data_IF_400678890675
#
_entry.id   IF_400678890675
#
_cell.length_a   1.000
_cell.length_b   1.000
_cell.length_c   1.000
_cell.angle_alpha   90.00
_cell.angle_beta   90.00
_cell.angle_gamma   90.00
#
_symmetry.space_group_name_H-M   'P 1'
#
loop_
_entity.id
_entity.type
_entity.pdbx_description
1 polymer ?
#
# COMPACT_ATOMS: atom_id res chain seq x y z
N UNK A 1 14.01 -0.71 4.48
CA UNK A 1 13.43 -2.21 4.38
C UNK A 1 14.30 -2.85 5.24
N UNK A 2 13.51 -3.93 6.01
CA UNK A 2 13.98 -4.72 6.85
C UNK A 2 13.62 -6.07 5.85
N UNK A 3 14.95 -6.65 5.34
CA UNK A 3 14.99 -7.80 4.75
C UNK A 3 16.03 -8.92 5.92
N UNK A 4 15.39 -9.62 6.23
CA UNK A 4 16.08 -10.65 7.10
C UNK A 4 15.72 -12.32 6.51
N UNK A 5 16.39 -11.87 5.21
CA UNK A 5 16.27 -12.96 4.28
C UNK A 5 14.51 -13.54 3.81
N UNK A 6 14.64 -14.79 4.41
CA UNK A 6 13.17 -15.21 4.41
C UNK A 6 12.45 -15.71 5.28
N UNK A 7 12.80 -14.39 6.47
CA UNK A 7 11.57 -14.07 7.67
C UNK A 7 10.75 -12.78 7.72
N UNK A 8 9.44 -13.13 8.60
CA UNK A 8 8.89 -12.04 8.43
C UNK A 8 8.87 -11.52 10.18
N UNK A 9 9.29 -10.31 10.10
CA UNK A 9 8.92 -9.62 11.45
C UNK A 9 7.39 -8.26 11.81
N UNK A 10 7.13 -9.29 12.46
CA UNK A 10 5.50 -7.98 12.63
C UNK A 10 5.54 -7.74 14.09
N UNK A 11 4.88 -6.55 14.07
CA UNK A 11 5.16 -5.44 15.48
C UNK A 11 3.47 -5.25 15.61
N UNK A 12 2.69 -5.22 16.37
CA UNK A 12 1.53 -5.06 16.80
C UNK A 12 1.28 -4.05 17.96
N UNK A 13 0.24 -3.15 17.63
CA UNK A 13 0.18 -1.86 18.71
C UNK A 13 -1.64 -2.19 19.19
N UNK A 14 -1.57 -1.95 20.66
CA UNK A 14 -2.95 -1.64 20.75
C UNK A 14 -3.02 -0.49 20.66
N UNK A 15 -4.33 0.22 20.38
CA UNK A 15 -5.06 1.72 20.02
C UNK A 15 -4.38 2.26 18.56
N UNK A 16 -3.93 0.72 17.58
CA UNK A 16 -3.36 1.70 16.14
C UNK A 16 -4.18 2.64 15.41
N UNK A 17 -5.32 2.83 15.77
CA UNK A 17 -6.63 4.26 15.42
C UNK A 17 -7.24 3.05 14.46
N UNK A 18 -6.97 2.25 13.68
CA UNK A 18 -7.95 1.21 12.82
C UNK A 18 -8.93 0.69 13.44
N UNK A 19 -10.40 -0.22 12.76
CA UNK A 19 -11.55 -0.52 13.44
C UNK A 19 -11.32 -1.79 12.90
N UNK A 20 -10.60 -2.50 11.49
CA UNK A 20 -9.96 -3.66 10.77
C UNK A 20 -9.25 -3.23 10.03
N UNK A 21 -7.80 -4.15 9.58
CA UNK A 21 -7.16 -4.70 8.70
C UNK A 21 -6.89 -5.93 8.10
N UNK A 22 -6.34 -5.78 6.75
CA UNK A 22 -6.57 -7.00 6.08
C UNK A 22 -4.99 -6.63 5.40
N UNK A 23 -4.43 -8.31 5.43
CA UNK A 23 -3.21 -7.94 4.38
C UNK A 23 -3.39 -8.86 3.01
N UNK A 24 -3.08 -8.18 2.18
CA UNK A 24 -3.09 -8.71 0.90
C UNK A 24 -1.63 -8.89 0.17
N UNK A 25 -1.30 -10.12 -0.03
CA UNK A 25 -0.16 -10.66 -0.17
C UNK A 25 0.38 -10.66 -1.82
N UNK A 26 1.13 -10.97 -2.33
CA UNK A 26 1.54 -10.89 -3.61
C UNK A 26 0.11 -10.27 -4.92
N UNK A 27 0.52 -9.23 -5.06
CA UNK A 27 -0.34 -8.21 -6.25
C UNK A 27 -0.10 -8.93 -7.59
N UNK A 28 -1.05 -10.12 -8.10
CA UNK A 28 -1.88 -10.56 -9.28
C UNK A 28 -2.61 -9.05 -9.73
N UNK A 29 -2.16 -8.29 -10.58
CA UNK A 29 -2.37 -7.22 -11.52
C UNK A 29 -3.51 -7.77 -12.35
N UNK A 30 -4.72 -7.75 -12.50
CA UNK A 30 -4.97 -5.86 -12.64
C UNK A 30 -5.76 -5.97 -11.30
N UNK A 31 -5.38 -4.90 -10.23
CA UNK A 31 -5.78 -4.99 -8.69
C UNK A 31 -7.12 -4.83 -8.27
N UNK A 32 -7.80 -5.82 -8.84
CA UNK A 32 -9.59 -6.51 -8.10
C UNK A 32 -9.16 -6.37 -6.67
N UNK A 33 -8.36 -6.81 -6.13
CA UNK A 33 -8.04 -6.99 -4.32
C UNK A 33 -8.45 -5.30 -3.91
N UNK A 34 -7.48 -4.61 -4.63
CA UNK A 34 -7.21 -3.32 -3.52
C UNK A 34 -8.43 -2.16 -4.18
N UNK A 35 -9.14 -2.46 -5.14
CA UNK A 35 -10.43 -1.72 -5.47
C UNK A 35 -11.63 -2.24 -4.64
N UNK A 36 -11.84 -3.71 -4.81
CA UNK A 36 -13.02 -4.40 -3.83
C UNK A 36 -12.39 -4.14 -2.15
N UNK A 37 -11.56 -3.73 -1.79
CA UNK A 37 -10.87 -3.06 -0.47
C UNK A 37 -11.45 -1.55 -0.37
N UNK A 38 -10.78 -1.01 -1.12
CA UNK A 38 -11.19 1.00 -1.38
C UNK A 38 -12.48 0.78 -1.24
N UNK A 39 -13.85 0.38 -1.89
CA UNK A 39 -14.68 0.42 -2.04
C UNK A 39 -15.14 -0.38 -0.94
N UNK A 40 -15.10 -0.77 0.35
CA UNK A 40 -15.21 -1.45 1.16
C UNK A 40 -14.67 -0.50 2.46
N UNK A 41 -14.29 0.91 2.13
CA UNK A 41 -13.78 1.71 3.26
C UNK A 41 -12.48 1.49 3.57
N UNK A 42 -11.28 0.52 3.37
CA UNK A 42 -10.29 0.26 3.60
C UNK A 42 -9.11 1.50 2.86
N UNK A 43 -8.54 1.16 3.50
CA UNK A 43 -7.06 2.20 2.34
C UNK A 43 -5.69 2.06 2.92
N UNK A 44 -4.24 1.92 1.58
CA UNK A 44 -3.64 1.31 2.09
C UNK A 44 -2.52 1.78 3.19
N UNK A 45 -2.27 1.48 4.00
CA UNK A 45 -2.13 2.00 5.09
C UNK A 45 -0.22 1.76 5.72
N UNK A 46 0.43 0.58 4.64
CA UNK A 46 1.53 0.32 4.75
C UNK A 46 1.56 -0.52 3.91
N UNK A 47 3.22 -1.28 3.46
CA UNK A 47 3.37 -1.59 2.33
C UNK A 47 4.94 -2.04 2.66
N UNK A 48 5.00 -3.34 2.09
CA UNK A 48 6.71 -3.83 2.15
C UNK A 48 6.85 -4.70 0.52
N UNK A 49 7.84 -4.51 0.36
CA UNK A 49 8.21 -5.70 -1.04
C UNK A 49 9.65 -6.36 -0.76
N UNK A 50 10.13 -7.61 -1.16
CA UNK A 50 11.28 -8.10 -1.51
C UNK A 50 11.27 -8.22 -3.15
N UNK A 51 11.70 -9.00 -3.61
CA UNK A 51 12.24 -9.19 -4.90
C UNK A 51 11.38 -10.54 -5.77
N UNK A 52 10.90 -11.35 -4.31
CA UNK A 52 9.57 -12.19 -5.12
C UNK A 52 8.54 -11.72 -4.40
N UNK A 53 7.88 -10.95 -3.66
CA UNK A 53 6.63 -10.53 -2.63
C UNK A 53 6.58 -9.57 -2.80
N UNK A 54 5.36 -9.31 -2.69
CA UNK A 54 4.62 -7.52 -1.91
C UNK A 54 3.43 -7.77 -0.94
N UNK A 55 4.07 -7.51 0.09
CA UNK A 55 2.93 -7.35 1.22
C UNK A 55 1.78 -5.76 1.20
N UNK A 56 0.62 -6.01 0.76
CA UNK A 56 0.09 -4.53 1.81
C UNK A 56 -0.63 -4.33 2.79
N UNK A 57 -0.86 -3.72 3.82
CA UNK A 57 -1.68 -3.01 4.63
C UNK A 57 -3.00 -2.71 4.87
N UNK A 58 -4.15 -3.07 4.24
CA UNK A 58 -5.05 -1.59 3.97
C UNK A 58 -6.00 -1.94 5.56
N UNK A 59 -6.10 -0.83 5.88
CA UNK A 59 -7.03 -0.62 6.87
C UNK A 59 -8.27 0.44 7.03
N UNK A 60 -9.04 0.22 7.61
CA UNK A 60 -10.38 0.93 7.61
C UNK A 60 -9.85 2.38 9.19
N UNK A 61 -9.98 3.03 9.02
CA UNK A 61 -9.51 3.83 10.21
C UNK A 61 -10.59 4.37 11.00
N UNK A 62 -10.63 4.32 11.87
CA UNK A 62 -11.56 4.79 13.17
C UNK A 62 -12.02 6.24 12.75
N UNK A 63 -11.94 7.27 11.94
CA UNK A 63 -12.25 8.19 11.70
C UNK A 63 -11.79 8.28 10.54
N UNK A 64 -13.17 8.19 9.38
CA UNK A 64 -13.21 8.67 8.21
C UNK A 64 -12.98 9.61 7.95
N UNK A 65 -11.62 9.84 7.29
CA UNK A 65 -11.13 11.56 6.21
C UNK A 65 -12.35 11.93 5.32
N UNK A 66 -12.50 13.03 4.99
CA UNK A 66 -13.66 13.85 4.03
C UNK A 66 -13.35 13.28 2.58
N UNK A 67 -12.43 13.12 2.48
CA UNK A 67 -11.57 13.04 0.88
C UNK A 67 -10.54 12.57 0.88
N UNK A 68 -10.58 11.08 0.81
CA UNK A 68 -9.17 10.67 1.16
C UNK A 68 -9.30 9.78 -0.07
N UNK A 69 -8.37 10.20 -1.24
CA UNK A 69 -8.16 9.34 -3.15
C UNK A 69 -6.69 9.11 -2.71
N UNK A 70 -6.76 7.77 -2.71
CA UNK A 70 -5.36 6.54 -3.00
C UNK A 70 -5.06 6.40 -4.57
N UNK A 71 -4.38 6.16 -4.83
CA UNK A 71 -3.77 5.17 -6.25
C UNK A 71 -2.84 4.38 -5.73
N UNK A 72 -2.31 3.47 -7.22
CA UNK A 72 -1.39 3.02 -6.95
C UNK A 72 -0.85 2.48 -8.10
N UNK A 73 0.46 2.69 -8.33
CA UNK A 73 1.37 3.01 -9.70
C UNK A 73 2.43 1.48 -9.44
N UNK A 74 2.22 0.92 -10.54
CA UNK A 74 3.75 0.15 -10.46
C UNK A 74 4.07 0.11 -11.50
N UNK A 75 5.80 0.15 -11.26
CA UNK A 75 6.48 0.32 -12.69
C UNK A 75 7.76 -0.17 -12.13
N UNK A 76 8.84 -0.40 -13.69
CA UNK A 76 10.21 -0.75 -13.33
C UNK A 76 10.86 0.45 -12.97
N UNK A 77 11.21 1.26 -13.51
CA UNK A 77 11.89 2.54 -13.36
C UNK A 77 11.00 3.70 -11.92
N UNK A 78 11.91 4.31 -11.73
CA UNK A 78 11.52 5.60 -10.25
C UNK A 78 10.51 6.42 -11.29
N UNK A 79 9.42 6.30 -10.55
CA UNK A 79 8.15 7.41 -11.49
C UNK A 79 8.31 9.19 -11.00
N UNK A 80 9.44 9.48 -11.65
CA UNK A 80 9.60 10.78 -10.77
C UNK A 80 9.04 12.03 -11.64
N UNK A 81 8.50 11.89 -12.78
CA UNK A 81 7.40 12.33 -13.87
C UNK A 81 6.00 12.30 -12.96
N UNK A 82 5.78 11.11 -12.70
CA UNK A 82 4.05 11.16 -12.66
C UNK A 82 4.00 11.75 -10.60
N UNK A 83 5.02 11.14 -9.78
CA UNK A 83 5.26 11.80 -8.75
C UNK A 83 5.13 13.43 -9.12
N UNK A 84 5.71 14.19 -9.52
CA UNK A 84 5.55 15.83 -9.86
C UNK A 84 4.27 16.13 -10.07
N UNK A 85 3.86 15.36 -11.33
CA UNK A 85 1.99 15.70 -11.77
C UNK A 85 1.15 15.54 -10.68
N UNK A 86 1.32 14.50 -9.39
CA UNK A 86 0.68 14.02 -8.56
C UNK A 86 0.65 15.19 -6.98
N UNK A 87 1.74 15.60 -6.89
CA UNK A 87 2.16 16.75 -6.24
C UNK A 87 0.59 17.85 -6.55
N UNK A 88 1.28 18.49 -8.11
CA UNK A 88 0.53 19.09 -8.86
C UNK A 88 -0.88 19.70 -8.35
N UNK A 89 -1.86 18.05 -8.47
CA UNK A 89 -3.14 17.83 -7.97
C UNK A 89 -3.26 17.53 -6.58
N UNK A 90 -2.55 17.84 -5.42
CA UNK A 90 -2.15 17.74 -4.17
C UNK A 90 -2.37 15.98 -3.75
N UNK A 91 -2.30 15.33 -4.63
CA UNK A 91 -2.07 13.97 -3.98
C UNK A 91 -0.57 14.05 -3.65
N UNK A 92 -0.61 12.95 -2.41
CA UNK A 92 0.92 12.58 -1.77
C UNK A 92 1.32 11.23 -1.95
N UNK A 93 2.28 11.19 -1.31
CA UNK A 93 3.14 9.97 -1.12
C UNK A 93 2.56 9.04 0.12
N UNK A 94 2.07 8.34 -0.01
CA UNK A 94 1.14 7.17 1.21
C UNK A 94 2.52 6.26 1.28
N UNK A 95 2.95 5.80 0.40
CA UNK A 95 4.22 4.36 0.62
C UNK A 95 4.77 4.09 -0.44
N UNK A 96 6.08 3.67 -0.71
CA UNK A 96 6.93 3.30 -1.94
C UNK A 96 7.77 2.09 -1.30
N UNK A 97 7.62 1.04 -2.47
CA UNK A 97 8.16 0.67 -1.92
C UNK A 97 8.87 -0.57 -3.25
N UNK A 98 10.21 -0.90 -3.19
CA UNK A 98 10.56 -1.16 -4.88
C UNK A 98 11.21 -3.07 -4.58
N UNK A 99 10.73 -3.72 -5.60
CA UNK A 99 10.93 -4.94 -5.50
C UNK A 99 9.98 -5.11 -6.61
N UNK A 100 10.35 -6.65 -7.18
CA UNK A 100 9.70 -7.66 -8.25
C UNK A 100 8.35 -7.96 -8.14
N UNK A 101 7.30 -6.96 -8.55
CA UNK A 101 6.21 -7.68 -8.21
C UNK A 101 5.61 -8.47 -9.39
N UNK A 102 6.24 -9.64 -9.32
CA UNK A 102 5.75 -10.61 -10.74
C UNK A 102 6.03 -9.91 -12.05
N UNK A 103 6.41 -10.74 -13.28
CA UNK A 103 6.99 -10.19 -14.57
C UNK A 103 5.74 -10.50 -15.25
#
# INVERSE_FOLDING_TARGET
>A
MATSGSRWAIVMSRNAGFTDQVVELDFLYPSEGVHRRWDNGYRITAMAATMDQSALILSMPRRRPRDETQETLRTSQFPSAHVKDKWAKNLYLAGICYGRTVA
#
